data_IF_570712934045
#
_entry.id   IF_570712934045
#
_cell.length_a   1.000
_cell.length_b   1.000
_cell.length_c   1.000
_cell.angle_alpha   90.00
_cell.angle_beta   90.00
_cell.angle_gamma   90.00
#
_symmetry.space_group_name_H-M   'P 1'
#
loop_
_entity.id
_entity.type
_entity.pdbx_description
1 polymer ?
#
# COMPACT_ATOMS: atom_id res chain seq x y z
N UNK A 1 27.23 6.17 16.78
CA UNK A 1 26.42 5.30 15.68
C UNK A 1 25.66 6.93 15.02
N UNK A 2 25.58 7.33 13.92
CA UNK A 2 25.24 8.82 13.37
C UNK A 2 23.29 8.09 13.02
N UNK A 3 22.35 9.35 14.04
CA UNK A 3 21.20 9.04 13.43
C UNK A 3 20.67 10.16 13.15
N UNK A 4 19.94 9.87 11.57
CA UNK A 4 19.35 10.50 10.62
C UNK A 4 17.61 10.16 11.06
N UNK A 5 17.06 12.03 11.43
CA UNK A 5 16.02 11.18 11.32
C UNK A 5 15.37 12.82 9.98
N UNK A 6 14.16 12.00 9.70
CA UNK A 6 13.60 12.58 8.09
C UNK A 6 11.98 13.09 8.54
N UNK A 7 11.68 14.12 7.93
CA UNK A 7 10.31 14.80 8.13
C UNK A 7 9.22 13.65 8.00
N UNK A 8 8.28 13.51 8.96
CA UNK A 8 7.11 12.61 8.97
C UNK A 8 7.00 11.02 9.41
N UNK A 9 8.75 10.70 10.02
CA UNK A 9 9.12 9.64 10.95
C UNK A 9 9.43 9.20 12.25
N UNK A 10 8.86 8.26 13.06
CA UNK A 10 8.93 8.64 14.13
C UNK A 10 10.64 7.58 15.26
N UNK A 11 11.23 7.31 14.05
CA UNK A 11 12.23 6.85 14.33
C UNK A 11 13.55 7.10 13.52
N UNK A 12 14.37 7.31 13.52
CA UNK A 12 15.86 7.31 12.91
C UNK A 12 16.09 6.28 12.24
N UNK A 13 16.30 6.21 10.46
CA UNK A 13 16.41 6.28 9.40
C UNK A 13 17.72 4.93 9.99
N UNK A 14 18.72 4.69 10.30
CA UNK A 14 19.26 3.90 11.00
C UNK A 14 18.76 2.58 11.86
N UNK A 15 18.00 3.06 12.44
CA UNK A 15 17.09 1.97 13.54
C UNK A 15 16.51 1.39 12.55
N UNK A 16 15.45 1.69 11.95
CA UNK A 16 14.14 1.68 11.24
C UNK A 16 15.03 0.14 10.37
N UNK A 17 16.18 0.77 9.64
CA UNK A 17 16.75 -0.64 8.97
C UNK A 17 17.65 -1.62 9.86
N UNK A 18 18.33 -1.68 10.83
CA UNK A 18 18.51 -2.36 11.61
C UNK A 18 17.21 -3.66 12.24
N UNK A 19 16.21 -2.53 12.76
CA UNK A 19 15.06 -3.72 12.84
C UNK A 19 14.45 -4.18 12.04
N UNK A 20 13.92 -4.01 10.65
CA UNK A 20 13.54 -4.37 9.65
C UNK A 20 14.21 -5.59 9.35
N UNK A 21 15.80 -5.45 9.27
CA UNK A 21 16.74 -6.51 8.64
C UNK A 21 16.74 -7.91 9.50
N UNK A 22 16.85 -7.11 11.14
CA UNK A 22 17.16 -8.38 11.68
C UNK A 22 15.14 -8.97 12.13
N UNK A 23 14.52 -8.77 11.79
CA UNK A 23 12.62 -9.16 12.20
C UNK A 23 12.90 -10.13 10.98
N UNK A 24 13.22 -9.80 9.40
CA UNK A 24 13.25 -10.33 8.26
C UNK A 24 13.97 -11.85 8.78
N UNK A 25 14.57 -11.30 8.88
CA UNK A 25 15.97 -12.63 9.45
C UNK A 25 15.62 -13.52 9.98
N UNK A 26 15.24 -12.82 11.45
CA UNK A 26 14.34 -13.95 12.41
C UNK A 26 13.00 -14.63 12.13
N UNK A 27 12.43 -13.66 10.79
CA UNK A 27 11.53 -15.06 10.18
C UNK A 27 11.70 -15.63 9.05
N UNK A 28 13.01 -15.94 8.52
CA UNK A 28 13.25 -16.69 8.16
C UNK A 28 13.61 -16.41 6.49
N UNK A 29 13.15 -15.08 6.36
CA UNK A 29 13.52 -14.52 4.83
C UNK A 29 15.16 -13.92 4.53
N UNK A 30 16.01 -14.67 3.70
CA UNK A 30 16.87 -14.02 3.17
C UNK A 30 16.90 -12.63 2.03
N UNK A 31 16.73 -11.52 2.22
CA UNK A 31 16.61 -10.52 1.64
C UNK A 31 17.97 -9.93 0.75
N UNK A 32 18.39 -9.77 -0.38
CA UNK A 32 19.62 -9.01 -1.22
C UNK A 32 18.93 -7.74 -1.59
N UNK A 33 19.43 -6.73 -1.57
CA UNK A 33 20.17 -5.56 -2.77
C UNK A 33 20.13 -5.53 -3.62
N UNK A 34 19.26 -6.15 -4.36
CA UNK A 34 19.81 -6.37 -6.08
C UNK A 34 20.10 -5.21 -6.58
N UNK A 35 19.58 -4.14 -7.00
CA UNK A 35 20.07 -3.18 -7.25
C UNK A 35 19.82 -1.57 -6.94
N UNK A 36 20.76 -0.31 -7.02
CA UNK A 36 20.73 0.55 -6.43
C UNK A 36 20.69 2.11 -7.83
N UNK A 37 19.96 2.82 -7.63
CA UNK A 37 19.90 3.71 -8.46
C UNK A 37 19.91 5.03 -7.61
N UNK A 38 20.67 6.22 -8.30
CA UNK A 38 20.97 7.79 -8.15
C UNK A 38 20.78 8.33 -9.34
N UNK A 39 19.96 8.51 -9.79
CA UNK A 39 19.69 9.07 -11.08
C UNK A 39 20.07 10.86 -10.88
N UNK A 40 19.48 11.34 -9.92
CA UNK A 40 19.74 12.85 -10.24
C UNK A 40 20.13 12.83 -8.46
N UNK A 41 20.43 14.33 -8.14
CA UNK A 41 21.36 14.78 -6.43
C UNK A 41 20.01 14.35 -5.92
N UNK A 42 19.83 14.08 -4.56
CA UNK A 42 18.63 13.67 -3.53
C UNK A 42 17.33 12.94 -4.06
N UNK A 43 17.61 11.98 -5.51
CA UNK A 43 16.80 10.70 -5.91
C UNK A 43 17.44 9.69 -5.93
N UNK A 44 17.30 8.71 -4.79
CA UNK A 44 17.52 7.18 -4.63
C UNK A 44 16.48 6.41 -4.95
N UNK A 45 16.54 5.10 -5.44
CA UNK A 45 15.89 3.51 -5.17
C UNK A 45 16.78 2.47 -5.08
N UNK A 46 15.76 1.74 -4.57
CA UNK A 46 16.59 0.28 -4.47
C UNK A 46 15.59 -0.70 -4.83
N UNK A 47 15.94 -1.88 -5.27
CA UNK A 47 15.39 -2.97 -5.72
C UNK A 47 15.59 -3.97 -4.84
N UNK A 48 14.85 -4.32 -3.85
CA UNK A 48 15.19 -5.84 -2.62
C UNK A 48 14.35 -7.05 -2.82
N UNK A 49 14.74 -8.04 -2.72
CA UNK A 49 13.98 -9.29 -3.29
C UNK A 49 14.25 -10.58 -2.17
N UNK A 50 13.66 -11.45 -1.96
CA UNK A 50 13.90 -12.28 -1.49
C UNK A 50 14.95 -13.78 -2.69
N UNK A 51 15.83 -14.08 -1.87
CA UNK A 51 17.05 -15.33 -2.37
C UNK A 51 15.64 -16.56 -2.86
N UNK A 52 15.01 -16.77 -1.86
CA UNK A 52 14.78 -18.30 -1.74
C UNK A 52 13.25 -18.24 -2.74
N UNK A 53 12.76 -16.84 -3.11
CA UNK A 53 11.21 -16.63 -3.59
C UNK A 53 11.42 -15.83 -4.79
N UNK A 54 11.56 -15.71 -5.87
CA UNK A 54 11.85 -14.66 -6.70
C UNK A 54 10.58 -13.81 -7.45
N UNK A 55 9.48 -14.46 -6.71
CA UNK A 55 7.95 -13.70 -6.37
C UNK A 55 8.00 -12.21 -5.43
N UNK A 56 8.80 -12.33 -4.50
CA UNK A 56 8.62 -12.08 -3.51
C UNK A 56 9.86 -10.57 -3.50
N UNK A 57 9.42 -9.48 -3.60
CA UNK A 57 10.36 -8.42 -3.98
C UNK A 57 10.01 -6.82 -3.70
N UNK A 58 10.24 -5.90 -3.56
CA UNK A 58 9.72 -4.26 -3.22
C UNK A 58 10.46 -3.77 -3.73
N UNK A 59 10.72 -2.23 -4.00
CA UNK A 59 10.89 -1.03 -4.12
C UNK A 59 11.20 -0.22 -3.46
N UNK A 60 12.70 0.80 -2.50
CA UNK A 60 12.22 1.35 -1.87
C UNK A 60 12.74 2.68 -3.06
N UNK A 61 12.40 3.73 -2.20
CA UNK A 61 12.36 5.42 -3.01
C UNK A 61 12.72 6.13 -2.01
N UNK A 62 13.60 7.26 -2.04
CA UNK A 62 13.79 8.66 -0.86
C UNK A 62 14.91 9.10 -1.09
N UNK A 63 14.82 10.48 -0.60
CA UNK A 63 15.88 11.19 -0.90
C UNK A 63 17.50 11.18 -0.77
N UNK A 64 17.20 10.09 0.10
CA UNK A 64 18.95 9.49 0.40
C UNK A 64 19.03 8.02 0.47
N UNK A 65 20.56 7.60 0.47
CA UNK A 65 20.66 5.71 0.04
C UNK A 65 19.47 5.20 1.10
N UNK A 66 19.66 5.77 2.54
CA UNK A 66 19.03 4.90 3.62
C UNK A 66 17.94 4.91 3.40
N UNK A 67 17.57 6.60 3.18
CA UNK A 67 16.02 6.43 3.22
C UNK A 67 14.92 5.66 2.08
N UNK A 68 15.92 5.15 0.88
CA UNK A 68 15.25 4.33 -0.06
C UNK A 68 15.20 3.13 0.77
N UNK A 69 16.81 2.71 1.57
CA UNK A 69 16.59 1.31 2.29
C UNK A 69 15.44 1.42 2.99
N UNK A 70 15.21 2.29 3.78
CA UNK A 70 14.53 2.13 5.02
C UNK A 70 12.82 1.60 4.26
N UNK A 71 12.82 2.82 3.27
CA UNK A 71 11.36 2.65 2.16
C UNK A 71 11.76 1.20 1.84
N UNK A 72 12.16 0.44 1.26
CA UNK A 72 11.63 -0.87 0.53
C UNK A 72 11.65 -1.39 1.57
N UNK A 73 12.26 -1.55 2.92
CA UNK A 73 12.44 -2.70 3.71
C UNK A 73 10.98 -2.47 4.45
N UNK A 74 10.23 -1.37 5.06
CA UNK A 74 9.22 -1.17 5.17
C UNK A 74 7.57 -1.55 4.14
N UNK A 75 8.22 -1.64 2.79
CA UNK A 75 6.99 -2.17 1.62
C UNK A 75 7.19 -3.36 2.03
N UNK A 76 8.82 -4.01 2.16
CA UNK A 76 8.22 -5.64 2.09
C UNK A 76 7.38 -5.97 3.53
N UNK A 77 7.29 -5.27 4.63
CA UNK A 77 7.00 -5.59 5.81
C UNK A 77 5.43 -5.33 5.63
N UNK A 78 5.20 -4.35 5.10
CA UNK A 78 3.66 -3.92 4.23
C UNK A 78 3.32 -5.37 3.68
N UNK A 79 3.81 -5.61 2.73
CA UNK A 79 3.30 -6.44 1.36
C UNK A 79 2.98 -8.17 2.20
N UNK A 80 4.38 -8.70 3.26
CA UNK A 80 4.27 -9.62 4.02
C UNK A 80 3.30 -9.20 4.82
N UNK A 81 3.10 -8.40 5.86
CA UNK A 81 1.91 -8.48 7.00
C UNK A 81 0.23 -8.02 6.12
N UNK A 82 0.09 -8.12 4.72
CA UNK A 82 -1.11 -7.81 4.18
C UNK A 82 -1.07 -9.50 3.17
N UNK A 83 -0.46 -10.22 3.07
CA UNK A 83 -0.37 -11.45 2.43
C UNK A 83 0.08 -11.65 0.61
N UNK A 84 0.49 -10.11 0.48
CA UNK A 84 -0.14 -9.06 -0.71
C UNK A 84 0.92 -10.00 -1.97
N UNK A 85 1.75 -10.44 -1.66
CA UNK A 85 2.81 -11.13 -2.39
C UNK A 85 1.82 -12.67 -3.04
N UNK A 86 1.21 -13.22 -2.03
CA UNK A 86 0.21 -13.95 -2.91
C UNK A 86 -1.15 -14.01 -3.41
N UNK A 87 -1.28 -12.65 -3.44
CA UNK A 87 -2.89 -12.09 -3.85
C UNK A 87 -2.78 -12.53 -4.94
N UNK A 88 -2.47 -13.10 -6.02
CA UNK A 88 -2.52 -13.33 -7.16
C UNK A 88 -2.57 -14.84 -7.83
N UNK A 89 -1.93 -15.67 -6.63
CA UNK A 89 -2.10 -17.23 -6.52
C UNK A 89 -3.00 -17.80 -5.85
N UNK A 90 -3.85 -19.30 -6.75
CA UNK A 90 -4.13 -20.33 -5.47
C UNK A 90 -2.91 -20.88 -4.63
N UNK A 91 -3.44 -21.28 -3.35
CA UNK A 91 -2.57 -21.15 -2.51
C UNK A 91 -2.27 -23.22 -2.38
N UNK A 92 -3.33 -23.95 -3.21
CA UNK A 92 -3.16 -25.12 -2.93
C UNK A 92 -4.34 -25.92 -1.98
N UNK A 93 -4.73 -26.99 -2.32
CA UNK A 93 -5.75 -27.45 -1.54
C UNK A 93 -4.76 -28.01 0.44
N UNK A 94 -3.84 -27.99 0.54
CA UNK A 94 -3.28 -27.91 2.04
C UNK A 94 -3.39 -26.76 2.80
N UNK A 95 -3.19 -25.45 2.26
CA UNK A 95 -3.64 -24.37 2.77
C UNK A 95 -5.22 -24.22 2.75
N UNK A 96 -5.31 -24.35 1.80
CA UNK A 96 -7.32 -24.29 1.67
C UNK A 96 -8.23 -24.80 2.67
N UNK A 97 -7.73 -26.18 3.10
CA UNK A 97 -8.11 -27.23 4.14
C UNK A 97 -7.80 -26.26 5.60
N UNK A 98 -6.40 -25.83 5.24
CA UNK A 98 -5.46 -25.79 7.02
C UNK A 98 -6.68 -25.07 7.75
N UNK A 99 -5.98 -24.67 9.26
CA UNK A 99 -6.35 -24.06 10.44
C UNK A 99 -7.24 -22.71 9.83
N UNK A 100 -6.30 -22.13 8.66
CA UNK A 100 -6.77 -20.74 8.36
C UNK A 100 -5.78 -20.59 6.59
N UNK A 101 -6.68 -19.71 6.30
CA UNK A 101 -6.02 -19.25 5.18
C UNK A 101 -4.94 -18.26 5.11
N UNK A 102 -5.90 -17.31 5.17
CA UNK A 102 -5.38 -15.60 5.27
C UNK A 102 -5.15 -15.60 6.64
N UNK A 103 -5.45 -15.68 7.14
CA UNK A 103 -5.36 -15.45 8.89
C UNK A 103 -5.94 -15.95 9.98
N UNK A 104 -5.49 -16.06 11.11
CA UNK A 104 -6.16 -17.26 12.51
C UNK A 104 -7.56 -16.23 12.81
N UNK A 105 -7.37 -14.79 12.90
CA UNK A 105 -8.63 -13.85 13.11
C UNK A 105 -10.05 -13.67 11.83
N UNK A 106 -9.76 -14.39 11.00
CA UNK A 106 -10.79 -14.41 9.74
C UNK A 106 -11.73 -15.29 9.96
N UNK A 107 -12.57 -14.94 9.67
CA UNK A 107 -14.03 -16.12 9.58
C UNK A 107 -14.40 -16.42 8.60
N UNK A 108 -14.80 -17.48 8.02
CA UNK A 108 -15.93 -18.43 7.19
C UNK A 108 -17.25 -18.17 7.33
N UNK A 109 -17.52 -17.73 6.57
CA UNK A 109 -19.19 -17.61 6.61
C UNK A 109 -19.22 -18.62 5.53
N UNK A 110 -20.80 -20.28 4.87
CA UNK A 110 -21.00 -21.17 4.33
C UNK A 110 -21.74 -20.44 3.67
N UNK A 111 -21.67 -20.64 2.47
CA UNK A 111 -22.46 -20.71 1.61
C UNK A 111 -23.96 -21.11 1.61
N UNK A 112 -25.05 -20.51 1.50
CA UNK A 112 -26.43 -20.75 1.83
C UNK A 112 -27.21 -21.56 0.91
N UNK A 113 -28.51 -22.12 0.20
CA UNK A 113 -29.02 -22.76 -0.43
C UNK A 113 -29.47 -22.25 -1.30
N UNK A 114 -30.09 -20.45 -1.13
CA UNK A 114 -30.30 -19.45 -1.98
C UNK A 114 -28.81 -18.36 -2.68
N UNK A 115 -27.89 -19.22 -2.71
CA UNK A 115 -26.37 -18.00 -2.37
C UNK A 115 -26.78 -16.32 -2.36
N UNK A 116 -27.59 -16.52 -1.53
CA UNK A 116 -27.40 -14.97 -0.72
C UNK A 116 -26.08 -14.81 0.11
N UNK A 117 -25.28 -13.21 -0.14
CA UNK A 117 -24.35 -13.14 0.99
C UNK A 117 -24.73 -13.15 2.53
N UNK A 118 -24.00 -14.26 2.85
CA UNK A 118 -24.57 -13.90 4.67
C UNK A 118 -24.95 -12.67 5.37
N UNK A 119 -25.62 -13.30 6.50
CA UNK A 119 -25.87 -12.03 7.41
C UNK A 119 -24.13 -12.24 8.07
N UNK A 120 -23.95 -10.67 8.73
CA UNK A 120 -22.39 -10.89 9.06
C UNK A 120 -21.18 -10.51 8.06
N UNK A 121 -21.41 -10.57 7.33
CA UNK A 121 -20.75 -10.08 5.96
C UNK A 121 -20.93 -8.85 5.27
N UNK A 122 -20.04 -7.91 5.53
CA UNK A 122 -20.48 -6.22 5.35
C UNK A 122 -21.14 -5.81 5.97
N UNK A 123 -21.22 -4.52 5.99
CA UNK A 123 -22.30 -3.38 6.76
C UNK A 123 -23.93 -3.10 5.78
N UNK A 124 -24.62 -2.24 6.44
CA UNK A 124 -25.84 -2.20 5.23
C UNK A 124 -24.79 -0.80 4.45
N UNK A 125 -24.16 0.30 4.45
CA UNK A 125 -23.29 0.69 3.65
C UNK A 125 -21.98 0.11 2.69
N UNK A 126 -22.10 -0.35 3.02
CA UNK A 126 -20.67 -1.28 1.92
C UNK A 126 -21.62 -1.93 1.11
N UNK A 127 -22.78 -3.07 1.49
CA UNK A 127 -23.68 -3.72 1.17
C UNK A 127 -24.26 -2.68 -0.59
N UNK A 128 -24.79 -1.31 0.13
CA UNK A 128 -25.52 -0.52 -0.94
C UNK A 128 -24.45 0.12 -2.06
N UNK A 129 -22.98 0.27 -1.62
CA UNK A 129 -22.11 0.83 -2.42
C UNK A 129 -21.12 -0.43 -3.23
N UNK A 130 -21.37 -1.92 -3.06
CA UNK A 130 -21.01 -2.83 -3.62
C UNK A 130 -22.22 -3.43 -4.99
N UNK A 131 -22.89 -3.31 -4.23
CA UNK A 131 -24.25 -3.87 -4.72
C UNK A 131 -25.83 -3.26 -5.03
N UNK A 132 -25.53 -2.02 -5.71
CA UNK A 132 -26.68 -1.21 -5.79
C UNK A 132 -27.84 -1.79 -6.39
N UNK A 133 -27.79 -2.52 -6.90
CA UNK A 133 -29.03 -3.69 -7.53
C UNK A 133 -29.10 -5.07 -7.09
N UNK A 134 -28.97 -5.48 -5.90
CA UNK A 134 -29.09 -6.63 -5.53
C UNK A 134 -28.76 -8.07 -6.62
N UNK A 135 -27.94 -7.94 -6.67
CA UNK A 135 -27.47 -8.97 -7.87
C UNK A 135 -26.11 -9.68 -7.31
N UNK A 136 -25.43 -9.45 -5.99
CA UNK A 136 -24.21 -9.77 -5.39
C UNK A 136 -25.26 -11.44 -5.03
N UNK A 137 -24.17 -12.60 -5.74
CA UNK A 137 -24.32 -13.67 -4.94
C UNK A 137 -23.07 -14.43 -3.87
N UNK A 138 -23.23 -14.81 -3.26
CA UNK A 138 -21.77 -15.91 -2.16
C UNK A 138 -20.93 -16.76 -2.64
N UNK A 139 -21.65 -17.18 -3.86
CA UNK A 139 -20.43 -18.31 -4.95
C UNK A 139 -19.52 -17.37 -5.47
N UNK A 140 -19.85 -15.68 -5.77
CA UNK A 140 -19.32 -15.06 -6.35
C UNK A 140 -17.29 -14.50 -5.81
N UNK A 141 -18.05 -14.42 -4.39
CA UNK A 141 -17.34 -14.13 -3.05
C UNK A 141 -16.04 -14.89 -3.13
N UNK A 142 -15.96 -16.22 -3.30
CA UNK A 142 -14.82 -16.94 -2.47
C UNK A 142 -13.54 -16.52 -3.08
N UNK A 143 -12.55 -16.44 -2.07
CA UNK A 143 -11.18 -16.16 -2.36
C UNK A 143 -10.37 -16.71 -3.00
N UNK A 144 -9.72 -16.04 -3.99
CA UNK A 144 -8.80 -17.06 -5.01
C UNK A 144 -7.74 -17.66 -4.38
N UNK A 145 -7.32 -17.25 -2.70
CA UNK A 145 -6.01 -18.31 -2.10
C UNK A 145 -6.88 -19.42 -2.10
N UNK A 146 -8.13 -19.71 -1.66
CA UNK A 146 -8.34 -21.11 -1.11
C UNK A 146 -8.85 -21.20 -2.59
N UNK A 147 -10.06 -20.88 -3.14
CA UNK A 147 -10.73 -21.74 -4.25
C UNK A 147 -11.81 -22.82 -3.36
N UNK A 148 -12.30 -22.48 -2.15
CA UNK A 148 -12.84 -23.39 -1.86
C UNK A 148 -14.28 -23.22 -0.62
N UNK A 149 -14.88 -23.01 -2.38
CA UNK A 149 -16.51 -22.90 -2.24
C UNK A 149 -17.17 -23.84 -0.85
N UNK A 150 -16.48 -24.81 -0.74
CA UNK A 150 -17.56 -26.29 0.24
C UNK A 150 -17.28 -25.08 1.92
N UNK A 151 -15.94 -24.58 1.71
CA UNK A 151 -15.73 -23.94 3.16
C UNK A 151 -16.01 -22.17 3.26
N UNK A 152 -16.83 -21.99 2.05
CA UNK A 152 -17.71 -20.60 2.36
C UNK A 152 -16.79 -19.49 1.61
N UNK A 153 -17.18 -17.95 2.29
CA UNK A 153 -16.77 -17.24 2.05
C UNK A 153 -15.67 -16.68 3.39
N UNK A 154 -14.48 -16.38 2.87
CA UNK A 154 -13.30 -15.96 3.70
C UNK A 154 -13.80 -14.41 4.06
N UNK A 155 -14.04 -14.18 4.86
CA UNK A 155 -14.10 -12.59 5.77
C UNK A 155 -12.78 -12.32 6.33
N UNK A 156 -12.32 -10.72 6.31
CA UNK A 156 -11.16 -10.44 6.50
C UNK A 156 -11.98 -9.20 7.88
N UNK A 157 -11.54 -9.42 9.40
CA UNK A 157 -12.02 -8.49 10.18
C UNK A 157 -11.35 -7.04 9.76
N UNK A 158 -12.18 -6.05 9.98
CA UNK A 158 -11.81 -4.22 9.43
C UNK A 158 -12.34 -3.70 10.62
N UNK A 159 -11.59 -2.21 11.83
CA UNK A 159 -12.25 -1.84 12.07
C UNK A 159 -12.80 -0.42 11.60
N UNK A 160 -14.14 -0.78 11.66
CA UNK A 160 -15.10 0.81 11.10
C UNK A 160 -14.69 1.70 12.17
N UNK A 161 -14.18 3.09 11.59
CA UNK A 161 -13.50 3.88 12.65
C UNK A 161 -14.61 4.86 13.09
N UNK A 162 -15.53 4.56 12.92
CA UNK A 162 -16.74 6.15 13.39
C UNK A 162 -17.28 5.48 14.44
N UNK A 163 -16.95 3.98 15.08
CA UNK A 163 -17.99 3.71 16.45
C UNK A 163 -17.07 2.21 16.27
N UNK A 164 -15.73 2.35 15.74
CA UNK A 164 -14.80 0.87 16.55
C UNK A 164 -15.76 -0.57 16.00
N UNK A 165 -16.68 -1.22 15.45
CA UNK A 165 -17.24 -2.15 15.33
C UNK A 165 -16.20 -2.98 14.18
N UNK A 166 -16.30 -3.79 14.51
CA UNK A 166 -15.49 -4.90 13.46
C UNK A 166 -16.73 -5.62 12.63
N UNK A 167 -16.18 -5.27 11.41
CA UNK A 167 -16.95 -5.13 10.19
C UNK A 167 -15.97 -6.57 9.09
N UNK A 168 -16.60 -7.77 8.76
CA UNK A 168 -16.07 -8.12 7.56
C UNK A 168 -16.03 -8.05 6.86
N UNK A 169 -15.05 -8.01 5.98
CA UNK A 169 -14.80 -7.94 4.47
C UNK A 169 -14.39 -9.11 3.57
N UNK A 170 -15.17 -9.68 2.59
CA UNK A 170 -14.77 -10.96 2.04
C UNK A 170 -13.57 -10.23 1.52
N UNK A 171 -12.26 -11.58 1.44
CA UNK A 171 -11.26 -10.95 0.83
C UNK A 171 -11.14 -11.03 -0.79
N UNK A 172 -12.17 -11.48 -1.26
CA UNK A 172 -12.37 -11.58 -2.82
C UNK A 172 -12.65 -10.09 -3.27
N UNK A 173 -13.48 -9.43 -2.30
CA UNK A 173 -13.85 -8.05 -2.46
C UNK A 173 -12.76 -7.04 -2.29
N UNK A 174 -11.53 -7.26 -1.13
CA UNK A 174 -10.31 -6.47 -0.81
C UNK A 174 -8.89 -6.98 -1.97
N UNK A 175 -9.40 -8.21 -2.25
CA UNK A 175 -7.77 -8.17 -3.59
C UNK A 175 -8.27 -7.92 -4.69
N UNK A 176 -9.46 -7.84 -5.19
CA UNK A 176 -10.37 -7.64 -7.03
C UNK A 176 -10.11 -6.10 -6.70
N UNK A 177 -10.78 -5.33 -5.72
CA UNK A 177 -11.36 -3.88 -5.93
C UNK A 177 -9.71 -2.83 -5.11
N UNK A 178 -9.12 -2.99 -4.28
CA UNK A 178 -8.52 -2.13 -3.56
C UNK A 178 -6.98 -2.71 -3.47
N UNK A 179 -6.47 -4.12 -4.42
CA UNK A 179 -5.55 -4.76 -4.56
C UNK A 179 -4.54 -3.90 -3.51
N UNK A 180 -3.32 -2.98 -3.57
CA UNK A 180 -2.21 -2.64 -2.56
C UNK A 180 -2.74 -1.15 -1.98
N UNK A 181 -3.88 -0.72 -2.84
CA UNK A 181 -4.13 1.04 -2.59
C UNK A 181 -4.33 0.79 -0.78
N UNK A 182 -3.35 1.42 -0.09
CA UNK A 182 -3.87 2.19 1.12
C UNK A 182 -3.28 1.44 2.59
N UNK A 183 -2.78 0.02 2.31
CA UNK A 183 -1.79 -0.70 2.56
C UNK A 183 -0.56 0.22 3.58
N UNK A 184 -0.03 0.06 4.50
CA UNK A 184 1.17 0.99 5.51
C UNK A 184 1.70 -0.59 6.08
N UNK A 185 2.92 0.10 6.15
CA UNK A 185 4.09 -0.34 7.29
C UNK A 185 4.90 1.19 7.92
N UNK A 186 4.98 0.77 9.12
CA UNK A 186 6.22 1.98 9.58
C UNK A 186 6.46 1.89 11.66
N UNK A 187 7.32 2.63 12.00
CA UNK A 187 7.83 2.27 13.14
C UNK A 187 6.63 2.41 14.07
N UNK A 188 5.86 3.05 13.75
CA UNK A 188 4.52 2.94 14.91
C UNK A 188 3.50 3.02 13.99
N UNK A 189 2.37 2.85 15.10
CA UNK A 189 0.82 2.32 14.11
C UNK A 189 0.55 3.42 13.40
N UNK A 190 0.90 5.21 13.99
CA UNK A 190 -0.11 6.34 13.53
C UNK A 190 0.75 6.32 12.14
N UNK A 191 2.44 6.36 12.33
CA UNK A 191 3.15 6.63 10.79
C UNK A 191 3.16 5.97 10.01
N UNK A 192 2.86 4.38 10.62
CA UNK A 192 1.97 3.67 9.34
C UNK A 192 0.04 3.93 8.91
N UNK A 193 -0.65 4.47 9.65
CA UNK A 193 -1.62 5.01 9.64
C UNK A 193 -1.87 6.44 8.81
N UNK A 194 -0.87 7.08 9.25
CA UNK A 194 -0.60 8.38 8.14
C UNK A 194 -0.29 7.87 7.07
N UNK A 195 0.90 7.25 6.66
CA UNK A 195 1.22 7.18 5.39
C UNK A 195 -0.25 6.39 4.36
N UNK A 196 -0.82 4.91 5.15
CA UNK A 196 -1.57 4.79 4.48
C UNK A 196 -2.86 5.24 3.66
N UNK A 197 -3.16 6.42 5.22
CA UNK A 197 -4.18 7.28 4.31
C UNK A 197 -3.80 9.18 3.82
N UNK A 198 -2.79 8.84 3.65
CA UNK A 198 -2.19 10.03 2.65
C UNK A 198 -2.07 8.87 1.13
N UNK A 199 -1.78 7.84 1.08
CA UNK A 199 -1.93 7.24 -0.08
C UNK A 199 -3.32 6.95 -0.73
N UNK A 200 -4.54 6.91 0.40
CA UNK A 200 -5.87 7.06 -0.59
C UNK A 200 -6.02 8.42 -0.92
N UNK A 201 -5.00 9.31 -0.59
CA UNK A 201 -5.73 10.79 -0.66
C UNK A 201 -5.23 10.77 -1.99
N UNK A 202 -4.07 10.04 -1.79
CA UNK A 202 -3.04 10.37 -3.17
C UNK A 202 -3.30 9.50 -4.32
N UNK A 203 -4.31 9.09 -4.42
CA UNK A 203 -4.78 7.73 -5.64
C UNK A 203 -5.90 8.12 -6.02
N UNK A 204 -7.08 8.35 -4.95
CA UNK A 204 -8.00 9.04 -5.19
C UNK A 204 -7.89 10.85 -5.96
N UNK A 205 -7.20 11.41 -5.26
CA UNK A 205 -7.43 12.89 -6.16
C UNK A 205 -6.34 13.24 -7.60
N UNK A 206 -5.41 12.13 -7.51
CA UNK A 206 -4.44 11.30 -8.72
C UNK A 206 -6.20 11.18 -10.07
N UNK A 207 -7.17 10.39 -9.68
CA UNK A 207 -7.45 9.84 -10.45
C UNK A 207 -8.76 11.02 -10.78
N UNK A 208 -9.19 11.97 -9.79
CA UNK A 208 -9.99 12.74 -10.25
C UNK A 208 -9.14 13.88 -11.22
N UNK A 209 -7.97 14.62 -10.88
CA UNK A 209 -7.42 15.35 -11.64
C UNK A 209 -6.73 14.52 -13.46
N UNK A 210 -7.12 13.38 -13.73
CA UNK A 210 -6.88 13.19 -14.60
C UNK A 210 -7.88 12.71 -15.04
N UNK A 211 -8.95 12.30 -14.73
CA UNK A 211 -10.31 12.01 -15.28
C UNK A 211 -11.23 13.33 -15.97
N UNK A 212 -10.69 14.04 -15.04
CA UNK A 212 -11.76 15.74 -14.95
C UNK A 212 -10.83 16.67 -15.47
N UNK A 213 -9.47 16.32 -16.31
CA UNK A 213 -9.04 17.25 -17.28
C UNK A 213 -8.29 17.87 -16.36
N UNK A 214 -8.37 18.23 -14.72
CA UNK A 214 -8.12 19.10 -14.44
C UNK A 214 -6.77 20.06 -14.48
N UNK A 215 -6.65 21.48 -14.76
CA UNK A 215 -5.62 22.41 -14.85
C UNK A 215 -5.35 23.04 -12.97
N UNK A 216 -3.98 22.69 -12.81
CA UNK A 216 -4.45 22.33 -11.80
C UNK A 216 -3.05 23.95 -11.44
N UNK A 217 -2.83 24.58 -10.38
CA UNK A 217 -2.07 25.51 -10.16
C UNK A 217 -0.33 25.15 -9.83
N UNK A 218 0.69 26.13 -10.48
CA UNK A 218 2.38 25.62 -9.95
C UNK A 218 2.17 26.14 -8.98
N UNK A 219 3.28 25.13 -8.30
CA UNK A 219 3.90 25.73 -6.83
C UNK A 219 5.19 27.12 -7.29
N UNK A 220 4.69 28.10 -6.63
CA UNK A 220 5.44 29.35 -6.79
C UNK A 220 7.23 29.03 -6.18
N UNK A 221 8.12 29.42 -7.08
CA UNK A 221 9.20 29.52 -6.78
C UNK A 221 9.75 29.60 -5.44
N UNK A 222 8.82 30.78 -4.92
CA UNK A 222 9.36 31.14 -3.30
C UNK A 222 9.03 30.00 -2.18
N UNK A 223 8.43 29.02 -2.73
CA UNK A 223 7.40 27.62 -1.89
C UNK A 223 8.51 26.64 -2.39
N UNK A 224 8.93 26.49 -3.46
CA UNK A 224 9.34 25.49 -3.56
C UNK A 224 11.17 25.81 -3.42
N UNK A 225 11.69 26.97 -2.88
CA UNK A 225 12.64 27.20 -2.38
C UNK A 225 13.52 27.04 -0.91
N UNK A 226 11.89 26.54 -0.33
CA UNK A 226 11.79 26.02 0.75
C UNK A 226 12.44 24.23 1.07
N UNK A 227 12.66 23.80 -0.54
CA UNK A 227 12.97 22.74 0.03
C UNK A 227 14.59 22.28 -1.48
N UNK A 228 15.33 23.32 -0.70
CA UNK A 228 16.52 23.06 -2.05
C UNK A 228 17.10 21.71 -2.67
N UNK A 229 17.05 20.26 -1.73
CA UNK A 229 17.29 19.29 -2.32
C UNK A 229 16.35 19.09 -3.30
N UNK A 230 14.99 19.53 -3.55
CA UNK A 230 14.12 18.78 -4.51
C UNK A 230 14.39 19.84 -5.77
N UNK A 231 14.67 21.01 -5.70
CA UNK A 231 14.90 22.30 -6.65
C UNK A 231 15.97 21.54 -7.09
N UNK A 232 17.30 21.15 -6.17
CA UNK A 232 18.47 20.49 -7.27
C UNK A 232 18.05 19.57 -8.09
N UNK A 233 16.99 18.50 -7.84
CA UNK A 233 17.00 16.97 -8.36
C UNK A 233 16.12 17.72 -9.60
N UNK A 234 15.29 18.64 -9.65
CA UNK A 234 14.64 19.25 -10.82
C UNK A 234 15.24 20.26 -11.98
N UNK A 235 16.11 20.84 -11.00
CA UNK A 235 17.37 21.41 -12.09
C UNK A 235 18.29 20.44 -12.84
N UNK A 236 18.80 19.56 -12.31
CA UNK A 236 19.16 18.09 -12.93
C UNK A 236 18.31 17.46 -14.06
N UNK A 237 17.10 17.36 -13.65
CA UNK A 237 16.49 16.78 -14.53
C UNK A 237 16.01 17.72 -16.22
N UNK A 238 16.10 18.83 -15.71
CA UNK A 238 16.00 19.64 -16.73
C UNK A 238 17.16 20.30 -17.35
N UNK A 239 18.64 20.13 -16.84
CA UNK A 239 20.02 20.42 -17.75
C UNK A 239 20.07 18.99 -18.35
N UNK A 240 19.40 17.55 -18.13
CA UNK A 240 19.69 16.63 -19.02
C UNK A 240 18.58 16.42 -20.22
N UNK A 241 17.41 17.79 -20.08
CA UNK A 241 16.45 18.00 -21.09
C UNK A 241 14.78 16.91 -21.32
N UNK A 242 14.48 16.95 -19.73
CA UNK A 242 13.55 16.64 -18.92
C UNK A 242 12.74 18.04 -18.67
N UNK A 243 12.09 18.40 -19.34
CA UNK A 243 10.65 19.51 -18.69
C UNK A 243 10.26 18.87 -17.55
N UNK A 244 10.18 20.29 -16.47
CA UNK A 244 9.21 19.48 -15.20
C UNK A 244 8.23 20.50 -14.50
N UNK A 245 7.33 19.90 -14.43
CA UNK A 245 5.96 20.96 -14.04
C UNK A 245 5.97 20.90 -12.32
N UNK A 246 6.03 21.32 -11.51
CA UNK A 246 5.10 20.88 -10.02
C UNK A 246 4.36 22.14 -9.65
N UNK A 247 3.16 20.68 -9.66
CA UNK A 247 1.65 21.23 -9.45
C UNK A 247 1.14 21.14 -7.92
N UNK A 248 0.42 22.28 -7.44
CA UNK A 248 -0.62 22.11 -6.01
C UNK A 248 -1.54 21.17 -6.61
N UNK A 249 -1.36 19.76 -6.01
CA UNK A 249 -2.51 19.02 -6.42
C UNK A 249 -3.73 19.58 -5.41
N UNK A 250 -3.75 20.00 -4.26
CA UNK A 250 -4.48 20.48 -3.09
C UNK A 250 -5.93 20.63 -3.47
N UNK A 251 -6.58 20.65 -4.73
CA UNK A 251 -7.58 21.14 -5.49
C UNK A 251 -8.22 22.22 -4.32
N UNK A 252 -7.44 23.62 -4.11
CA UNK A 252 -7.79 24.36 -3.12
C UNK A 252 -7.91 24.38 -1.78
N UNK A 253 -6.62 23.66 -1.30
CA UNK A 253 -6.40 23.00 0.13
C UNK A 253 -6.68 22.49 0.81
N UNK A 254 -7.69 21.13 -0.06
CA UNK A 254 -8.58 20.43 0.55
C UNK A 254 -7.89 19.31 0.86
N UNK A 255 -6.47 19.11 -0.06
CA UNK A 255 -6.21 17.09 0.33
C UNK A 255 -4.56 17.35 0.27
N UNK A 256 -4.22 16.83 0.91
CA UNK A 256 -2.20 16.97 1.12
C UNK A 256 -1.90 16.45 -0.04
N UNK A 257 -2.29 16.83 -1.62
CA UNK A 257 -1.59 16.49 -2.63
C UNK A 257 -1.05 17.23 -3.59
N UNK A 258 0.63 16.78 -4.11
CA UNK A 258 1.33 17.39 -5.00
C UNK A 258 1.44 16.72 -6.26
N UNK A 259 1.15 17.31 -7.50
CA UNK A 259 1.22 16.66 -8.94
C UNK A 259 2.59 17.18 -9.16
N UNK A 260 3.42 16.33 -9.86
CA UNK A 260 5.18 16.30 -10.55
C UNK A 260 5.01 15.77 -11.78
N UNK A 261 4.83 16.67 -13.21
CA UNK A 261 5.08 16.09 -14.39
C UNK A 261 6.25 16.44 -15.33
N UNK A 262 6.86 15.13 -15.55
CA UNK A 262 8.29 15.13 -16.44
C UNK A 262 7.62 14.85 -17.65
N UNK A 263 8.16 15.43 -18.65
CA UNK A 263 7.97 15.68 -20.05
C UNK A 263 9.16 15.31 -21.25
#
# INVERSE_FOLDING_TARGET
>A
MTQTFIPGKDAALEDSIARFQQKLHDLGFDIEEASWLNPVPHVWSVHIRDKECALCFTNGKGATKKAALASALGEYFERLSTNYFFADFWLGETIANGPFVHYPNEKWFPLTDDDEVPEGLLDTRLRAFYDPDDQLTASMLVDLQSGNDDRGVCGLPFTRQSDGETVYIPMNIVGNLYVSNGMSAGNTRNEARVQGLSEVFERHIKNRIIAESISLPEIPAEVMARYPGVVESINKLEAEGFPIFAYDGSLGGKYPVICVVLF
#
